data_IF_840093899681
#
_entry.id   IF_840093899681
#
_cell.length_a   1.000
_cell.length_b   1.000
_cell.length_c   1.000
_cell.angle_alpha   90.00
_cell.angle_beta   90.00
_cell.angle_gamma   90.00
#
_symmetry.space_group_name_H-M   'P 1'
#
loop_
_entity.id
_entity.type
_entity.pdbx_description
1 polymer ?
#
# COMPACT_ATOMS: atom_id res chain seq x y z
N UNK A 1 27.64 36.84 -23.88
CA UNK A 1 26.60 36.41 -22.12
C UNK A 1 27.22 34.98 -21.65
N UNK A 2 27.14 35.49 -20.41
CA UNK A 2 27.80 33.45 -19.83
C UNK A 2 26.71 32.97 -19.82
N UNK A 3 26.99 31.70 -20.81
CA UNK A 3 25.95 30.63 -20.01
C UNK A 3 25.43 30.44 -19.04
N UNK A 4 24.29 30.47 -18.68
CA UNK A 4 24.18 29.93 -16.63
C UNK A 4 24.19 28.44 -16.48
N UNK A 5 25.07 28.14 -16.13
CA UNK A 5 25.28 26.39 -15.75
C UNK A 5 24.05 26.01 -15.21
N UNK A 6 22.98 25.05 -15.20
CA UNK A 6 21.87 24.62 -14.70
C UNK A 6 22.56 23.52 -13.32
N UNK A 7 21.37 23.61 -12.40
CA UNK A 7 21.03 22.59 -11.67
C UNK A 7 22.61 22.48 -10.74
N UNK A 8 22.89 23.14 -9.51
CA UNK A 8 23.70 22.82 -8.42
C UNK A 8 22.89 21.84 -7.51
N UNK A 9 23.05 20.82 -7.81
CA UNK A 9 22.18 19.91 -6.42
C UNK A 9 22.39 20.15 -4.75
N UNK A 10 21.26 20.95 -4.32
CA UNK A 10 21.19 21.20 -2.82
C UNK A 10 21.91 19.96 -1.99
N UNK A 11 22.81 20.09 -1.75
CA UNK A 11 23.71 19.41 -0.19
C UNK A 11 22.44 19.48 0.44
N UNK A 12 21.83 18.43 0.89
CA UNK A 12 21.16 18.50 2.16
C UNK A 12 21.92 18.13 3.64
N UNK A 13 21.97 18.98 4.50
CA UNK A 13 22.88 19.12 5.09
C UNK A 13 22.35 18.43 6.41
N UNK A 14 22.92 17.26 6.67
CA UNK A 14 22.75 16.12 8.07
C UNK A 14 23.47 16.32 9.02
N UNK A 15 24.82 17.76 9.08
CA UNK A 15 25.28 17.84 10.39
C UNK A 15 25.08 17.15 11.75
N UNK A 16 23.84 18.30 11.83
CA UNK A 16 23.14 17.98 13.34
C UNK A 16 22.62 16.84 13.79
N UNK A 17 23.09 15.72 12.98
CA UNK A 17 22.70 14.45 13.42
C UNK A 17 23.99 14.12 13.73
N UNK A 18 25.12 13.74 12.97
CA UNK A 18 25.93 13.71 12.92
C UNK A 18 26.79 14.20 14.77
N UNK A 19 26.37 15.37 14.52
CA UNK A 19 27.38 16.55 15.99
C UNK A 19 26.57 15.69 16.80
N UNK A 20 25.15 15.25 16.99
CA UNK A 20 23.88 15.13 18.17
C UNK A 20 24.46 13.75 18.38
N UNK A 21 24.94 12.91 17.26
CA UNK A 21 24.96 11.39 17.35
C UNK A 21 26.49 11.03 18.24
N UNK A 22 27.79 11.62 17.82
CA UNK A 22 28.94 11.65 17.85
C UNK A 22 29.06 10.90 19.57
N UNK A 23 28.25 12.07 20.77
CA UNK A 23 28.65 12.09 22.15
C UNK A 23 27.48 11.28 22.67
N UNK A 24 26.50 10.86 22.05
CA UNK A 24 25.20 10.40 22.39
C UNK A 24 25.23 9.09 22.26
N UNK A 25 25.22 8.26 21.15
CA UNK A 25 24.57 6.98 20.35
C UNK A 25 25.05 5.96 21.12
N UNK A 26 26.35 6.09 21.75
CA UNK A 26 26.59 4.93 22.71
C UNK A 26 25.75 4.96 23.60
N UNK A 27 25.47 5.73 24.60
CA UNK A 27 24.53 5.91 25.66
C UNK A 27 23.23 5.61 25.41
N UNK A 28 22.28 6.23 24.38
CA UNK A 28 21.06 5.77 23.81
C UNK A 28 20.70 4.39 23.46
N UNK A 29 22.00 3.39 22.80
CA UNK A 29 22.46 2.05 22.78
C UNK A 29 21.92 1.33 24.09
N UNK A 30 23.19 1.47 24.92
CA UNK A 30 23.23 0.88 26.06
C UNK A 30 22.32 1.38 27.03
N UNK A 31 21.00 2.08 26.97
CA UNK A 31 19.95 2.58 27.29
C UNK A 31 18.87 1.41 27.01
N UNK A 32 18.60 1.64 25.69
CA UNK A 32 17.56 0.80 25.27
C UNK A 32 18.41 -0.81 25.31
N UNK A 33 19.75 -1.00 25.48
CA UNK A 33 19.92 -2.37 25.65
C UNK A 33 19.65 -3.20 26.75
N UNK A 34 19.94 -2.12 27.85
CA UNK A 34 19.21 -2.39 29.55
C UNK A 34 18.04 -2.38 29.29
N UNK A 35 16.94 -2.05 28.18
CA UNK A 35 15.61 -2.11 28.42
C UNK A 35 14.00 -0.56 28.60
N UNK A 36 15.26 0.15 28.69
CA UNK A 36 14.82 1.61 29.31
C UNK A 36 15.83 3.16 28.78
N UNK A 37 15.08 4.05 28.48
CA UNK A 37 15.66 5.43 27.86
C UNK A 37 15.80 5.70 29.24
N UNK A 38 16.84 6.83 29.21
CA UNK A 38 17.00 7.32 30.51
C UNK A 38 17.36 8.98 29.93
N UNK A 39 18.32 9.17 29.06
CA UNK A 39 19.01 10.26 27.98
C UNK A 39 17.70 10.99 28.01
N UNK A 40 18.26 12.14 27.30
CA UNK A 40 17.68 13.35 26.49
C UNK A 40 17.79 13.19 24.78
N UNK A 41 17.60 12.29 23.92
CA UNK A 41 18.28 11.70 22.67
C UNK A 41 16.99 11.36 21.89
N UNK A 42 15.94 11.38 21.87
CA UNK A 42 15.08 10.98 21.36
C UNK A 42 14.90 11.33 19.75
N UNK A 43 15.20 12.62 19.47
CA UNK A 43 14.25 13.96 19.10
C UNK A 43 15.80 13.18 17.40
N UNK A 44 16.97 13.04 18.01
CA UNK A 44 18.25 12.28 16.42
C UNK A 44 18.68 11.18 17.08
N UNK A 45 18.15 10.18 17.32
CA UNK A 45 17.97 9.04 17.45
C UNK A 45 17.08 8.15 16.53
N UNK A 46 15.67 8.88 17.04
CA UNK A 46 14.60 8.59 16.16
C UNK A 46 13.81 9.88 15.88
N UNK A 47 14.17 9.98 14.75
CA UNK A 47 13.95 11.85 14.29
C UNK A 47 12.65 11.70 13.56
N UNK A 48 11.94 12.54 13.70
CA UNK A 48 10.37 12.65 13.37
C UNK A 48 10.18 13.21 12.73
N UNK A 49 9.28 13.65 11.61
CA UNK A 49 9.11 14.94 10.38
C UNK A 49 9.03 16.26 11.31
N UNK A 50 9.62 17.44 11.29
CA UNK A 50 9.96 18.60 11.71
C UNK A 50 8.64 19.04 12.12
N UNK A 51 7.09 18.63 11.12
CA UNK A 51 5.98 19.36 11.46
C UNK A 51 5.28 19.12 12.68
N UNK A 52 5.90 18.01 13.29
CA UNK A 52 5.23 16.93 14.32
C UNK A 52 5.01 17.72 15.80
N UNK A 53 6.78 18.59 15.72
CA UNK A 53 7.10 19.19 17.22
C UNK A 53 7.25 19.99 17.46
N UNK A 54 6.77 20.52 18.43
CA UNK A 54 6.86 22.13 19.00
C UNK A 54 7.97 22.96 19.53
N UNK A 55 8.69 21.77 20.17
CA UNK A 55 9.86 22.26 21.17
C UNK A 55 10.70 22.65 20.36
N UNK A 56 11.93 23.47 20.68
CA UNK A 56 13.04 23.75 19.95
C UNK A 56 13.64 23.25 19.45
N UNK A 57 14.11 21.48 20.54
CA UNK A 57 14.97 20.56 19.72
C UNK A 57 13.68 19.58 18.71
N UNK A 58 13.06 19.62 19.11
CA UNK A 58 11.88 19.46 18.16
C UNK A 58 12.24 19.81 16.28
N UNK A 59 12.05 20.94 16.68
CA UNK A 59 12.18 21.91 15.54
C UNK A 59 13.90 21.73 15.21
N UNK A 60 14.95 21.63 15.81
CA UNK A 60 16.41 21.45 15.60
C UNK A 60 16.65 19.81 14.90
N UNK A 61 16.28 19.08 15.59
CA UNK A 61 16.41 17.58 14.94
C UNK A 61 15.03 17.00 13.81
N UNK A 62 14.17 17.79 13.95
CA UNK A 62 13.30 17.49 12.77
C UNK A 62 13.95 16.95 11.40
N UNK A 63 12.96 15.76 10.70
CA UNK A 63 13.08 15.95 9.34
C UNK A 63 12.45 16.46 8.57
N UNK A 64 12.79 17.76 7.74
CA UNK A 64 12.33 19.07 7.07
C UNK A 64 11.04 18.53 5.95
N UNK A 65 11.56 17.15 5.16
CA UNK A 65 10.73 16.65 4.40
C UNK A 65 11.19 15.17 4.01
N UNK A 66 10.39 14.24 3.27
CA UNK A 66 10.65 13.17 2.73
C UNK A 66 11.81 12.61 1.65
N UNK A 67 12.65 14.17 0.83
CA UNK A 67 13.99 14.18 0.91
C UNK A 67 14.80 14.03 1.41
N UNK A 68 14.87 14.89 2.59
CA UNK A 68 15.86 14.56 4.04
C UNK A 68 16.29 13.30 4.75
N UNK A 69 14.45 12.33 4.89
CA UNK A 69 14.31 11.20 5.64
C UNK A 69 15.28 10.53 4.63
N UNK A 70 15.12 10.43 2.97
CA UNK A 70 15.54 9.43 2.31
C UNK A 70 17.28 9.99 2.17
N UNK A 71 17.74 11.19 2.24
CA UNK A 71 19.43 11.47 2.00
C UNK A 71 19.82 11.31 3.74
N UNK A 72 19.16 11.05 4.76
CA UNK A 72 19.49 10.57 5.79
C UNK A 72 20.08 8.97 6.01
N UNK A 73 18.69 8.39 5.20
CA UNK A 73 19.18 6.77 5.12
C UNK A 73 20.29 6.20 4.08
N UNK A 74 20.73 7.50 3.23
CA UNK A 74 21.60 7.64 2.25
C UNK A 74 23.22 7.50 2.92
N UNK A 75 23.05 8.68 4.17
CA UNK A 75 24.42 8.48 4.79
C UNK A 75 24.78 7.19 5.63
N UNK A 76 25.59 6.33 5.29
CA UNK A 76 26.20 5.29 5.88
C UNK A 76 26.33 4.94 7.03
N UNK A 77 26.17 5.81 7.95
CA UNK A 77 26.72 5.99 9.31
C UNK A 77 25.28 6.22 10.23
N UNK A 78 24.52 7.05 9.86
CA UNK A 78 23.23 7.38 10.07
C UNK A 78 22.69 5.86 10.35
N UNK A 79 22.12 5.69 8.74
CA UNK A 79 21.70 4.28 8.22
C UNK A 79 22.40 3.30 9.03
N UNK A 80 23.15 2.90 9.60
CA UNK A 80 23.55 1.84 10.03
C UNK A 80 23.47 2.04 11.79
N UNK A 81 23.52 3.53 12.24
CA UNK A 81 22.78 3.69 13.96
C UNK A 81 21.26 3.33 14.07
N UNK A 82 20.96 3.90 12.60
CA UNK A 82 19.18 3.64 12.61
C UNK A 82 18.82 1.91 12.90
N UNK A 83 19.38 1.51 11.80
CA UNK A 83 19.44 -0.51 11.68
C UNK A 83 19.22 -0.54 13.38
N UNK A 84 20.64 -0.17 13.56
CA UNK A 84 21.03 -0.72 15.08
C UNK A 84 19.56 -0.91 16.09
N UNK A 85 19.98 0.47 16.01
CA UNK A 85 18.28 0.88 17.14
C UNK A 85 17.07 0.02 17.20
N UNK A 86 16.96 -0.42 15.41
CA UNK A 86 15.59 -0.33 15.10
C UNK A 86 15.21 -1.75 15.60
N UNK A 87 16.54 -2.27 15.56
CA UNK A 87 16.36 -4.13 15.92
C UNK A 87 16.65 -4.50 17.25
N UNK A 88 17.35 -2.96 18.21
CA UNK A 88 17.54 -3.13 19.91
C UNK A 88 16.24 -2.91 19.69
N UNK A 89 15.49 -1.98 19.66
CA UNK A 89 13.47 -1.66 20.21
C UNK A 89 12.67 -3.45 20.20
N UNK A 90 12.74 -3.82 18.94
CA UNK A 90 12.61 -4.43 18.44
C UNK A 90 12.84 -6.15 18.98
N UNK A 91 13.59 -6.16 19.94
CA UNK A 91 14.27 -7.23 20.33
C UNK A 91 13.62 -6.95 21.92
N UNK A 92 13.61 -5.60 22.11
CA UNK A 92 13.13 -5.28 23.96
C UNK A 92 11.32 -5.63 23.73
N UNK A 93 10.55 -5.55 22.65
CA UNK A 93 9.61 -5.60 22.26
C UNK A 93 9.03 -6.71 22.36
N UNK A 94 9.90 -7.69 21.61
CA UNK A 94 9.31 -9.21 21.53
C UNK A 94 9.61 -9.79 23.09
N UNK A 95 10.56 -8.99 24.28
CA UNK A 95 10.33 -9.15 25.10
C UNK A 95 9.63 -8.93 26.33
N UNK A 96 8.21 -8.44 25.57
CA UNK A 96 7.33 -7.78 26.15
C UNK A 96 7.16 -6.52 27.55
N UNK A 97 8.75 -5.67 27.14
CA UNK A 97 9.11 -4.53 27.49
C UNK A 97 8.13 -3.89 26.89
N UNK A 98 6.63 -3.27 27.40
CA UNK A 98 6.20 -1.92 26.95
C UNK A 98 6.73 -1.04 26.61
N UNK A 99 5.66 -0.50 25.52
CA UNK A 99 6.64 0.72 24.52
C UNK A 99 6.78 1.93 25.86
N UNK A 100 5.67 2.59 26.35
CA UNK A 100 5.96 3.30 27.23
C UNK A 100 7.02 3.71 28.45
N UNK A 101 7.27 1.79 28.99
CA UNK A 101 8.32 1.83 29.83
C UNK A 101 9.83 1.68 28.85
N UNK A 102 9.88 1.33 27.77
CA UNK A 102 11.14 1.41 26.85
C UNK A 102 11.65 2.63 26.40
N UNK A 103 10.54 3.41 26.05
CA UNK A 103 10.91 4.73 26.08
C UNK A 103 10.75 5.77 26.85
N UNK A 104 10.25 5.48 28.24
CA UNK A 104 10.41 6.36 29.17
C UNK A 104 9.20 7.28 29.48
N UNK A 105 8.38 7.06 28.81
CA UNK A 105 6.96 7.75 28.79
C UNK A 105 6.20 7.59 27.22
N UNK A 106 4.56 7.84 27.13
CA UNK A 106 4.08 8.14 26.44
C UNK A 106 4.84 8.71 25.07
N UNK A 107 4.79 9.83 25.25
CA UNK A 107 5.07 10.95 24.21
C UNK A 107 6.17 10.35 23.60
N UNK A 108 7.69 9.69 24.08
CA UNK A 108 8.77 9.57 23.32
C UNK A 108 8.32 7.84 22.86
N UNK A 109 7.50 7.02 23.08
CA UNK A 109 6.65 6.00 22.53
C UNK A 109 6.08 6.81 20.88
N UNK A 110 5.72 7.31 20.98
CA UNK A 110 4.96 8.11 19.99
C UNK A 110 5.74 9.20 18.65
N UNK A 111 6.65 9.19 19.60
CA UNK A 111 7.76 9.73 18.43
C UNK A 111 8.44 8.53 18.10
N UNK A 112 8.78 7.47 18.51
CA UNK A 112 9.51 6.48 18.08
C UNK A 112 8.58 6.02 16.77
N UNK A 113 6.77 6.39 16.99
CA UNK A 113 6.07 5.55 16.24
C UNK A 113 5.99 6.13 14.71
N UNK A 114 6.13 7.41 14.98
CA UNK A 114 6.50 9.06 13.93
C UNK A 114 7.16 8.43 13.45
N UNK A 115 8.95 8.32 13.85
CA UNK A 115 10.36 7.98 13.16
C UNK A 115 9.98 6.62 12.48
N UNK A 116 9.49 5.58 13.07
CA UNK A 116 9.68 4.21 12.80
C UNK A 116 8.68 4.30 11.41
N UNK A 117 7.75 5.06 11.32
CA UNK A 117 7.06 5.30 10.31
C UNK A 117 7.80 6.16 8.95
N UNK A 118 8.25 7.19 9.42
CA UNK A 118 8.72 7.79 8.44
C UNK A 118 9.70 7.13 7.31
N UNK A 119 10.83 6.03 8.37
CA UNK A 119 11.80 5.74 7.66
C UNK A 119 11.60 4.60 7.67
N UNK A 120 10.14 3.40 7.48
CA UNK A 120 10.10 2.70 6.79
C UNK A 120 9.69 3.20 5.02
N UNK A 121 8.94 4.45 5.35
CA UNK A 121 8.29 4.91 4.26
C UNK A 121 9.99 5.20 3.41
N UNK A 122 11.25 5.97 3.81
CA UNK A 122 11.89 6.08 3.04
C UNK A 122 13.05 5.17 2.88
N UNK A 123 12.78 3.49 3.35
CA UNK A 123 13.59 3.11 3.00
C UNK A 123 13.38 2.19 1.81
N UNK A 124 11.44 1.84 2.07
CA UNK A 124 10.71 1.13 0.86
C UNK A 124 11.11 2.09 -0.57
N UNK A 125 10.97 3.15 -0.45
CA UNK A 125 10.93 4.25 -1.68
C UNK A 125 12.56 3.98 -2.34
N UNK A 126 13.61 4.11 -1.27
CA UNK A 126 15.10 3.75 -1.63
C UNK A 126 15.64 2.22 -2.00
N UNK A 127 15.04 1.11 -1.71
CA UNK A 127 14.97 -0.20 -2.44
C UNK A 127 14.15 0.09 -3.94
N UNK A 128 13.12 0.63 -4.01
CA UNK A 128 12.64 0.47 -5.33
C UNK A 128 13.42 1.49 -6.00
N UNK A 129 13.95 2.22 -6.11
CA UNK A 129 14.68 3.53 -6.78
C UNK A 129 15.85 3.50 -6.86
N UNK A 130 16.77 2.64 -5.95
CA UNK A 130 18.56 2.51 -6.02
C UNK A 130 18.54 0.96 -6.26
N UNK A 131 18.94 0.80 -7.57
CA UNK A 131 19.41 -0.32 -8.18
C UNK A 131 20.65 -1.05 -7.61
N UNK A 132 21.69 -0.39 -6.98
CA UNK A 132 22.69 -0.55 -6.72
C UNK A 132 23.35 0.01 -5.43
N UNK A 133 22.72 0.10 -4.17
CA UNK A 133 22.86 0.67 -3.32
C UNK A 133 24.05 -0.13 -2.75
N UNK A 134 24.90 -0.09 -1.54
CA UNK A 134 25.38 -1.09 -0.63
C UNK A 134 25.24 -1.19 0.52
N UNK A 135 24.00 0.03 0.92
CA UNK A 135 23.11 -0.40 2.19
C UNK A 135 21.82 -0.81 2.16
N UNK A 136 21.64 -1.91 3.17
CA UNK A 136 20.29 -2.85 2.91
C UNK A 136 18.93 -2.10 3.18
N UNK A 137 18.50 -1.26 2.53
CA UNK A 137 17.30 -0.35 2.77
C UNK A 137 16.06 -1.89 3.08
N UNK A 138 16.10 -2.74 2.21
CA UNK A 138 14.82 -3.87 2.47
C UNK A 138 14.93 -4.74 3.66
N UNK A 139 16.12 -4.54 4.43
CA UNK A 139 16.21 -5.03 5.61
C UNK A 139 15.59 -4.09 6.82
N UNK A 140 16.09 -2.87 6.99
CA UNK A 140 15.39 -2.07 7.40
C UNK A 140 13.71 -1.59 6.56
N UNK A 141 13.54 -1.59 5.88
CA UNK A 141 11.94 -1.96 5.79
C UNK A 141 11.35 -2.80 6.58
N UNK A 142 11.85 -3.84 6.39
CA UNK A 142 11.28 -5.18 7.22
C UNK A 142 11.77 -4.80 8.72
N UNK A 143 12.38 -4.35 9.09
CA UNK A 143 12.99 -4.01 10.67
C UNK A 143 12.01 -3.03 11.37
N UNK A 144 11.78 -2.24 10.61
CA UNK A 144 10.78 -0.79 11.07
C UNK A 144 9.52 -1.68 10.85
N UNK A 145 8.61 -2.50 9.84
CA UNK A 145 7.53 -3.12 9.54
C UNK A 145 7.58 -3.83 11.31
N UNK A 146 8.49 -4.63 11.23
CA UNK A 146 8.75 -5.61 12.81
C UNK A 146 8.25 -4.79 14.12
N UNK A 147 9.34 -3.91 13.83
CA UNK A 147 8.82 -2.88 14.89
C UNK A 147 7.45 -2.36 15.07
N UNK A 148 6.42 -1.23 14.29
CA UNK A 148 5.35 -0.92 13.91
C UNK A 148 4.05 -2.17 14.57
N UNK A 149 4.47 -3.27 13.88
CA UNK A 149 3.56 -4.16 13.95
C UNK A 149 3.30 -4.54 15.14
N UNK A 150 5.14 -4.66 16.17
CA UNK A 150 4.86 -5.06 18.00
C UNK A 150 4.12 -3.71 18.74
N UNK A 151 4.76 -2.74 18.23
CA UNK A 151 3.74 -1.85 18.64
C UNK A 151 2.37 -1.38 18.67
N UNK A 152 1.45 -1.87 17.54
CA UNK A 152 0.25 -1.56 17.72
C UNK A 152 -0.53 -2.74 18.21
N UNK A 153 -0.06 -4.13 18.55
CA UNK A 153 -0.51 -4.57 20.19
C UNK A 153 -0.60 -3.88 20.93
N UNK A 154 0.43 -2.93 21.64
CA UNK A 154 0.39 -2.43 22.43
C UNK A 154 -0.48 -0.59 22.34
N UNK A 155 -0.81 -0.89 21.23
CA UNK A 155 -2.08 0.34 21.01
C UNK A 155 -1.56 1.38 20.35
N UNK A 156 -0.17 1.49 19.60
CA UNK A 156 0.51 2.62 19.11
C UNK A 156 0.61 2.59 17.60
N UNK A 157 -0.36 3.01 17.39
CA UNK A 157 -0.33 2.72 15.67
C UNK A 157 0.28 3.90 14.79
N UNK A 158 0.66 3.44 13.50
CA UNK A 158 1.84 4.16 12.44
C UNK A 158 1.20 5.50 12.79
N UNK A 159 2.25 6.79 12.44
CA UNK A 159 1.56 7.96 12.45
C UNK A 159 1.16 8.11 11.38
N UNK A 160 -0.43 8.72 11.63
CA UNK A 160 -1.14 9.85 9.80
C UNK A 160 -0.22 10.75 9.77
N UNK A 161 -0.35 11.45 9.77
CA UNK A 161 0.48 12.79 9.76
C UNK A 161 1.43 12.55 8.86
N UNK A 162 2.91 11.62 9.27
CA UNK A 162 3.85 11.59 9.13
C UNK A 162 3.18 10.60 7.55
N UNK A 163 1.92 10.07 7.66
CA UNK A 163 2.27 9.22 6.37
C UNK A 163 1.51 10.24 5.01
N UNK A 164 0.82 11.27 5.14
CA UNK A 164 -0.04 12.38 4.97
C UNK A 164 0.86 13.25 4.18
N UNK A 165 2.05 14.21 5.01
CA UNK A 165 2.76 14.68 4.56
C UNK A 165 3.93 14.29 3.88
N UNK A 166 4.02 12.71 3.54
CA UNK A 166 5.03 11.98 2.57
C UNK A 166 4.63 11.67 1.45
N UNK A 167 3.38 11.51 1.75
CA UNK A 167 2.35 11.53 0.18
C UNK A 167 2.15 12.60 -0.62
N UNK A 168 2.08 14.07 0.00
CA UNK A 168 2.28 15.28 -0.55
C UNK A 168 3.92 15.41 -1.29
N UNK A 169 4.97 15.02 -1.02
CA UNK A 169 5.87 14.71 -1.28
C UNK A 169 6.05 15.15 -2.93
N UNK A 170 6.95 15.91 -3.24
CA UNK A 170 7.48 16.27 -4.98
C UNK A 170 8.01 14.67 -5.57
N UNK A 171 8.95 14.28 -4.61
CA UNK A 171 9.60 12.95 -5.24
C UNK A 171 8.59 11.33 -5.18
N UNK A 172 7.55 11.68 -4.41
CA UNK A 172 6.22 10.49 -5.20
C UNK A 172 5.35 10.67 -5.79
N UNK A 173 5.28 12.14 -6.37
CA UNK A 173 4.46 12.72 -7.54
C UNK A 173 4.74 12.84 -8.67
N UNK A 174 6.10 13.15 -8.86
CA UNK A 174 6.98 13.05 -9.58
C UNK A 174 7.21 12.21 -10.86
N UNK A 175 6.76 10.67 -10.13
CA UNK A 175 6.95 9.40 -10.54
C UNK A 175 5.32 8.73 -11.74
N UNK A 176 4.71 9.96 -11.35
CA UNK A 176 3.15 9.67 -12.17
C UNK A 176 3.50 10.05 -13.56
N UNK A 177 3.76 11.16 -14.00
CA UNK A 177 3.98 11.97 -14.95
C UNK A 177 4.86 11.22 -16.31
N UNK A 178 5.86 10.58 -16.02
CA UNK A 178 6.80 9.89 -16.99
C UNK A 178 7.24 8.49 -17.40
N UNK A 179 6.09 7.87 -17.23
CA UNK A 179 5.74 6.16 -17.52
C UNK A 179 4.45 5.58 -18.53
N UNK A 180 4.05 7.01 -19.14
CA UNK A 180 3.39 6.44 -20.52
C UNK A 180 3.95 7.33 -22.11
N UNK A 181 4.93 6.42 -22.02
CA UNK A 181 6.00 6.15 -23.38
C UNK A 181 6.75 5.06 -24.01
N UNK A 182 6.23 4.20 -23.59
CA UNK A 182 6.80 2.80 -24.15
C UNK A 182 6.12 2.42 -25.22
N UNK A 183 6.79 2.13 -26.17
CA UNK A 183 6.19 1.94 -27.76
C UNK A 183 6.12 0.33 -27.97
N UNK A 184 4.89 0.16 -28.33
CA UNK A 184 4.73 -1.31 -28.83
C UNK A 184 5.55 -1.31 -29.94
N UNK A 185 6.46 -2.85 -30.15
CA UNK A 185 7.11 -2.87 -31.46
C UNK A 185 6.25 -3.93 -31.93
N UNK A 186 5.55 -4.11 -32.96
CA UNK A 186 4.91 -5.00 -33.68
C UNK A 186 5.89 -6.62 -34.02
N UNK A 187 4.74 -7.56 -33.98
CA UNK A 187 5.70 -8.90 -33.95
C UNK A 187 4.70 -10.13 -34.67
N UNK A 188 4.07 -9.49 -35.91
CA UNK A 188 3.37 -10.26 -36.70
C UNK A 188 4.44 -10.77 -37.78
N UNK A 189 4.27 -12.56 -37.77
CA UNK A 189 4.44 -13.00 -38.88
C UNK A 189 4.49 -14.90 -38.36
N UNK A 190 4.12 -15.91 -38.60
CA UNK A 190 3.55 -17.05 -39.57
C UNK A 190 4.11 -18.07 -38.51
N UNK A 191 3.33 -19.10 -38.57
CA UNK A 191 4.14 -20.38 -38.78
C UNK A 191 2.98 -21.74 -38.51
N UNK A 192 1.91 -21.90 -39.72
CA UNK A 192 1.24 -23.21 -39.58
C UNK A 192 2.00 -24.37 -39.47
N UNK A 193 1.20 -25.23 -38.91
CA UNK A 193 1.84 -26.95 -39.31
C UNK A 193 0.24 -27.78 -38.61
N UNK A 194 -0.57 -28.35 -39.73
CA UNK A 194 -1.56 -29.13 -40.22
C UNK A 194 -1.51 -30.35 -39.70
N UNK A 195 -2.91 -30.78 -39.20
CA UNK A 195 -3.68 -32.17 -39.21
C UNK A 195 -3.11 -32.87 -38.64
N UNK A 196 -4.22 -33.38 -37.07
CA UNK A 196 -4.90 -35.00 -38.01
C UNK A 196 -6.32 -35.27 -37.29
N UNK A 197 -7.39 -35.44 -38.02
CA UNK A 197 -8.88 -35.82 -37.69
C UNK A 197 -8.93 -37.38 -37.10
N UNK A 198 -10.04 -37.60 -36.12
CA UNK A 198 -10.57 -38.89 -36.11
C UNK A 198 -12.31 -38.48 -35.51
N UNK A 199 -13.01 -39.17 -36.27
CA UNK A 199 -15.02 -39.21 -36.32
C UNK A 199 -15.44 -40.04 -35.45
N UNK A 200 -16.63 -39.15 -34.59
CA UNK A 200 -17.88 -39.27 -34.15
C UNK A 200 -18.46 -41.16 -34.03
N UNK A 201 -19.47 -41.08 -33.30
CA UNK A 201 -20.75 -40.04 -32.98
C UNK A 201 -21.84 -39.73 -31.62
N UNK A 202 -22.31 -38.54 -31.89
CA UNK A 202 -23.28 -38.45 -31.41
C UNK A 202 -23.92 -39.08 -30.47
N UNK A 203 -24.03 -38.23 -29.10
CA UNK A 203 -25.47 -38.50 -28.48
C UNK A 203 -25.55 -37.32 -28.07
N UNK A 204 -26.74 -36.74 -28.47
CA UNK A 204 -27.99 -35.49 -28.04
C UNK A 204 -27.72 -35.74 -26.48
N UNK A 205 -27.50 -34.82 -25.51
CA UNK A 205 -27.91 -33.86 -24.61
C UNK A 205 -27.63 -32.75 -24.90
N UNK A 206 -28.70 -31.71 -25.89
CA UNK A 206 -29.05 -30.63 -25.88
C UNK A 206 -29.67 -30.15 -24.79
N UNK A 207 -28.91 -29.90 -23.33
CA UNK A 207 -29.49 -28.91 -22.03
C UNK A 207 -29.40 -27.86 -23.02
N UNK A 208 -30.48 -27.42 -23.42
CA UNK A 208 -30.48 -25.58 -23.37
C UNK A 208 -30.26 -25.08 -22.34
N UNK A 209 -28.81 -24.78 -21.71
CA UNK A 209 -28.66 -23.95 -20.15
C UNK A 209 -28.96 -22.56 -20.57
N UNK A 210 -30.27 -21.93 -20.71
CA UNK A 210 -30.76 -20.70 -20.65
C UNK A 210 -29.47 -19.96 -19.45
N UNK A 211 -28.89 -19.00 -20.04
CA UNK A 211 -28.15 -18.14 -19.33
C UNK A 211 -28.36 -18.43 -17.68
N UNK A 212 -28.29 -18.74 -17.05
CA UNK A 212 -29.38 -18.75 -15.42
C UNK A 212 -28.51 -17.77 -14.90
N UNK A 213 -29.52 -16.40 -14.45
CA UNK A 213 -29.10 -15.51 -13.75
C UNK A 213 -27.86 -15.73 -12.85
N UNK A 214 -26.71 -15.16 -13.37
CA UNK A 214 -25.31 -15.10 -12.74
C UNK A 214 -25.56 -14.18 -11.17
N UNK A 215 -26.34 -13.35 -11.13
CA UNK A 215 -26.63 -12.63 -9.68
C UNK A 215 -26.07 -13.48 -8.13
N UNK A 216 -27.31 -14.58 -8.19
CA UNK A 216 -27.10 -14.79 -6.96
C UNK A 216 -26.23 -15.42 -6.66
N UNK A 217 -25.33 -16.18 -7.76
CA UNK A 217 -24.31 -16.59 -7.50
C UNK A 217 -22.52 -15.66 -7.37
N UNK A 218 -23.12 -14.59 -8.08
CA UNK A 218 -21.46 -13.62 -7.68
C UNK A 218 -21.81 -13.03 -6.73
N UNK A 219 -23.32 -12.53 -5.89
CA UNK A 219 -23.40 -12.14 -4.75
C UNK A 219 -23.01 -13.16 -3.40
N UNK A 220 -23.51 -14.35 -3.77
CA UNK A 220 -22.36 -15.80 -2.71
C UNK A 220 -21.08 -15.61 -2.50
N UNK A 221 -20.32 -14.92 -3.73
CA UNK A 221 -18.65 -14.89 -3.89
C UNK A 221 -18.61 -13.47 -3.26
N UNK A 222 -19.38 -12.20 -3.06
CA UNK A 222 -19.18 -11.11 -2.90
C UNK A 222 -19.27 -11.25 -1.29
N UNK A 223 -20.73 -12.06 -0.78
CA UNK A 223 -20.58 -12.17 0.70
C UNK A 223 -19.81 -13.02 1.63
N UNK A 224 -19.27 -13.88 1.18
CA UNK A 224 -18.31 -14.80 1.21
C UNK A 224 -16.91 -14.02 1.35
N UNK A 225 -16.50 -13.24 0.17
CA UNK A 225 -15.46 -11.70 0.51
C UNK A 225 -15.54 -11.16 1.83
N UNK A 226 -17.07 -10.13 2.12
CA UNK A 226 -17.35 -9.59 2.73
C UNK A 226 -16.64 -10.14 4.50
N UNK A 227 -17.28 -11.51 4.72
CA UNK A 227 -17.25 -12.45 5.84
C UNK A 227 -15.55 -12.65 6.03
N UNK A 228 -14.73 -13.11 5.29
CA UNK A 228 -13.61 -13.61 5.08
C UNK A 228 -12.78 -11.89 5.36
N UNK A 229 -12.69 -11.31 5.08
CA UNK A 229 -12.40 -9.67 5.40
C UNK A 229 -12.56 -9.46 6.55
N UNK A 230 -13.59 -9.52 7.00
CA UNK A 230 -14.28 -8.54 8.91
C UNK A 230 -13.58 -10.45 9.55
N UNK A 231 -13.45 -11.34 9.45
CA UNK A 231 -12.82 -12.04 10.08
C UNK A 231 -11.09 -12.05 10.44
N UNK A 232 -10.89 -11.35 8.97
CA UNK A 232 -9.47 -11.46 9.02
C UNK A 232 -9.20 -10.24 10.08
N UNK A 233 -9.97 -9.17 9.78
CA UNK A 233 -9.66 -7.56 10.39
C UNK A 233 -9.77 -8.19 11.97
N UNK A 234 -10.82 -9.29 12.71
CA UNK A 234 -10.75 -9.27 13.84
C UNK A 234 -9.88 -10.22 14.56
N UNK A 235 -9.25 -10.99 13.69
CA UNK A 235 -7.41 -11.49 14.24
C UNK A 235 -6.52 -10.69 14.07
N UNK A 236 -6.57 -9.43 13.41
CA UNK A 236 -5.21 -8.48 13.60
C UNK A 236 -6.29 -6.99 13.56
N UNK A 237 -6.57 -6.90 15.17
CA UNK A 237 -7.05 -5.40 16.20
C UNK A 237 -5.81 -4.71 16.22
N UNK A 238 -5.18 -4.00 15.70
CA UNK A 238 -6.12 -2.90 16.21
C UNK A 238 -5.10 -1.57 14.80
N UNK A 239 -4.53 -2.53 13.94
CA UNK A 239 -4.21 -1.80 12.55
C UNK A 239 -4.90 -1.64 10.99
N UNK A 240 -6.23 -2.22 10.95
CA UNK A 240 -6.81 -2.28 9.61
C UNK A 240 -8.23 -1.88 10.02
N UNK A 241 -8.85 -1.15 10.48
CA UNK A 241 -10.31 -0.31 10.92
C UNK A 241 -10.80 0.79 9.63
N UNK A 242 -9.93 1.27 9.06
CA UNK A 242 -9.95 2.53 8.66
C UNK A 242 -10.16 2.34 6.98
N UNK A 243 -9.14 0.88 6.45
CA UNK A 243 -9.67 0.74 5.40
C UNK A 243 -10.41 -1.20 5.08
N UNK A 244 -10.12 -1.66 5.96
CA UNK A 244 -11.31 -2.72 6.21
C UNK A 244 -12.66 -2.12 6.04
N UNK A 245 -12.97 -1.26 6.66
CA UNK A 245 -14.10 -1.17 6.61
C UNK A 245 -14.67 -0.35 5.75
N UNK A 246 -13.82 0.60 4.80
CA UNK A 246 -14.32 1.34 3.21
C UNK A 246 -14.74 0.04 2.54
N UNK A 247 -14.03 -0.87 2.45
CA UNK A 247 -13.65 -2.10 1.12
C UNK A 247 -15.11 -3.27 1.29
N UNK A 248 -15.20 -3.24 2.93
CA UNK A 248 -16.53 -4.12 3.23
C UNK A 248 -17.54 -3.16 2.82
N UNK A 249 -17.65 -2.19 3.13
CA UNK A 249 -19.08 -1.06 3.07
C UNK A 249 -19.34 -1.49 1.43
N UNK A 250 -18.19 -0.75 0.60
CA UNK A 250 -18.44 -1.21 -0.86
C UNK A 250 -19.04 -2.46 -1.51
N UNK A 251 -18.18 -3.31 -0.87
CA UNK A 251 -18.93 -4.72 -1.31
C UNK A 251 -20.40 -5.09 -0.77
N UNK A 252 -20.67 -4.26 0.15
CA UNK A 252 -21.97 -4.30 0.70
C UNK A 252 -22.77 -3.76 0.05
N UNK A 253 -22.33 -2.61 -0.87
CA UNK A 253 -23.15 -2.12 -2.08
C UNK A 253 -23.68 -2.66 -3.17
N UNK A 254 -22.63 -3.30 -3.27
CA UNK A 254 -22.09 -4.24 -4.17
C UNK A 254 -23.39 -5.64 -4.34
N UNK A 255 -23.18 -6.35 -3.40
CA UNK A 255 -24.23 -6.93 -2.33
C UNK A 255 -25.68 -7.28 -2.54
N UNK A 256 -25.33 -5.45 -2.00
CA UNK A 256 -27.41 -5.15 -2.34
C UNK A 256 -27.75 -5.09 -3.66
N UNK A 257 -26.81 -4.41 -4.57
CA UNK A 257 -27.09 -4.00 -5.78
C UNK A 257 -27.19 -5.21 -6.68
N UNK A 258 -26.87 -6.49 -6.56
CA UNK A 258 -26.97 -7.92 -6.98
C UNK A 258 -28.20 -8.79 -6.25
N UNK A 259 -28.97 -8.27 -4.94
CA UNK A 259 -30.27 -8.33 -4.79
C UNK A 259 -31.46 -7.94 -5.26
N UNK A 260 -31.17 -6.60 -6.22
CA UNK A 260 -32.18 -6.15 -6.86
C UNK A 260 -31.71 -6.20 -8.24
N UNK A 261 -31.12 -6.75 -9.44
CA UNK A 261 -30.85 -6.63 -10.37
C UNK A 261 -30.38 -7.80 -10.83
N UNK A 262 -30.38 -8.15 -12.22
CA UNK A 262 -30.36 -9.49 -13.04
C UNK A 262 -29.04 -9.40 -13.79
N UNK A 263 -27.99 -10.16 -13.90
CA UNK A 263 -26.88 -9.77 -14.55
C UNK A 263 -27.40 -10.54 -16.10
N UNK A 264 -27.15 -9.60 -16.96
CA UNK A 264 -26.71 -10.25 -18.16
C UNK A 264 -25.72 -9.76 -19.12
N UNK A 265 -25.69 -10.09 -20.05
CA UNK A 265 -24.72 -9.76 -21.22
C UNK A 265 -23.97 -7.92 -20.90
N UNK A 266 -24.58 -7.18 -20.57
CA UNK A 266 -24.37 -5.80 -20.37
C UNK A 266 -23.88 -5.60 -19.37
N UNK A 267 -24.17 -6.04 -18.32
CA UNK A 267 -23.87 -5.55 -17.04
C UNK A 267 -23.02 -6.30 -16.08
N UNK A 268 -23.06 -7.75 -16.85
CA UNK A 268 -21.94 -8.82 -16.16
C UNK A 268 -20.61 -8.79 -16.45
N UNK A 269 -19.74 -7.59 -17.22
CA UNK A 269 -18.43 -7.31 -17.31
C UNK A 269 -18.17 -6.60 -16.47
N UNK A 270 -18.73 -5.58 -16.40
CA UNK A 270 -18.38 -4.02 -15.50
C UNK A 270 -18.87 -4.42 -14.18
N UNK A 271 -19.99 -5.67 -13.59
CA UNK A 271 -20.18 -5.83 -12.10
C UNK A 271 -18.62 -6.62 -11.73
N UNK A 272 -18.44 -7.41 -12.22
CA UNK A 272 -17.00 -8.66 -12.34
C UNK A 272 -15.86 -7.46 -12.21
N UNK A 273 -15.50 -6.36 -13.16
CA UNK A 273 -14.40 -5.76 -12.89
C UNK A 273 -14.55 -4.98 -11.69
N UNK A 274 -16.23 -4.31 -11.31
CA UNK A 274 -16.20 -3.39 -10.08
C UNK A 274 -15.81 -3.99 -8.68
N UNK A 275 -16.32 -5.62 -8.79
CA UNK A 275 -15.78 -6.58 -7.67
C UNK A 275 -14.31 -6.66 -7.66
N UNK A 276 -13.46 -6.58 -8.87
CA UNK A 276 -12.02 -7.04 -8.99
C UNK A 276 -11.51 -5.85 -8.19
N UNK A 277 -11.60 -4.92 -8.77
CA UNK A 277 -11.42 -3.31 -8.25
C UNK A 277 -11.38 -2.87 -7.19
N UNK A 278 -12.80 -3.48 -6.60
CA UNK A 278 -12.62 -3.00 -4.79
C UNK A 278 -12.32 -4.21 -4.38
N UNK A 279 -11.79 -5.07 -4.46
CA UNK A 279 -10.67 -6.10 -3.95
C UNK A 279 -9.37 -5.54 -4.22
N UNK A 280 -9.24 -4.56 -5.27
CA UNK A 280 -8.31 -4.02 -5.11
C UNK A 280 -7.51 -3.14 -4.57
N UNK A 281 -8.34 -2.51 -3.85
CA UNK A 281 -8.47 -1.58 -3.09
C UNK A 281 -7.52 -1.99 -2.40
N UNK A 282 -6.05 -1.14 -1.94
CA UNK A 282 -4.94 -1.81 -0.96
C UNK A 282 -5.59 -1.49 0.17
N UNK A 283 -5.47 -2.58 1.03
CA UNK A 283 -5.62 -2.54 2.64
C UNK A 283 -5.02 -1.75 3.70
N UNK A 284 -3.84 -1.24 3.07
CA UNK A 284 -3.16 0.25 3.12
C UNK A 284 -2.33 0.87 2.16
N UNK A 285 -2.63 2.05 1.99
CA UNK A 285 -1.90 3.11 0.85
C UNK A 285 -0.91 2.58 0.10
N UNK A 286 -0.09 1.35 1.45
CA UNK A 286 1.36 0.82 0.25
C UNK A 286 1.53 -0.37 -0.45
N UNK A 287 0.13 -0.98 -0.81
CA UNK A 287 0.04 -2.19 -1.62
C UNK A 287 1.21 -3.06 -0.70
N UNK A 288 1.52 -3.62 -0.24
CA UNK A 288 3.30 -4.34 0.86
C UNK A 288 2.43 -5.92 0.15
N UNK A 289 1.41 -6.70 -0.31
CA UNK A 289 0.91 -7.72 -0.74
C UNK A 289 0.00 -7.66 -1.35
N UNK A 290 -0.43 -8.39 -2.82
CA UNK A 290 -1.43 -8.58 -3.28
C UNK A 290 -2.53 -8.57 -2.36
N UNK A 291 -3.36 -8.07 -2.75
CA UNK A 291 -4.76 -8.27 -1.84
C UNK A 291 -5.59 -9.63 -2.05
N UNK A 292 -4.86 -10.20 -0.77
CA UNK A 292 -5.39 -11.83 -0.86
C UNK A 292 -7.03 -11.86 -1.25
N UNK A 293 -8.16 -10.37 -1.25
CA UNK A 293 -9.30 -10.74 -1.87
C UNK A 293 -9.39 -10.48 -3.05
N UNK A 294 -8.47 -10.14 -4.09
CA UNK A 294 -8.50 -10.64 -5.83
C UNK A 294 -8.16 -11.93 -5.98
N UNK A 295 -6.78 -12.15 -5.25
CA UNK A 295 -6.68 -13.84 -5.32
C UNK A 295 -7.94 -14.69 -4.87
N UNK A 296 -8.65 -14.38 -3.75
CA UNK A 296 -9.46 -15.31 -3.74
C UNK A 296 -10.80 -15.05 -4.26
N UNK A 297 -11.17 -13.69 -4.94
CA UNK A 297 -12.05 -13.30 -5.53
C UNK A 297 -12.03 -13.98 -7.05
N UNK A 298 -10.73 -14.42 -7.90
CA UNK A 298 -10.10 -15.04 -8.98
C UNK A 298 -10.31 -16.57 -8.33
N UNK A 299 -10.26 -17.04 -7.43
CA UNK A 299 -10.41 -18.35 -7.14
C UNK A 299 -12.35 -18.72 -7.27
N UNK A 300 -12.94 -18.14 -6.15
CA UNK A 300 -14.07 -18.26 -6.15
C UNK A 300 -14.76 -17.87 -7.56
N UNK A 301 -14.26 -17.18 -8.28
CA UNK A 301 -14.94 -16.93 -9.92
C UNK A 301 -14.66 -18.28 -10.97
N UNK A 302 -13.49 -18.83 -10.31
CA UNK A 302 -13.25 -20.31 -11.14
C UNK A 302 -14.35 -21.16 -10.77
N UNK A 303 -13.93 -21.39 -9.47
CA UNK A 303 -15.14 -22.86 -8.66
C UNK A 303 -16.47 -22.15 -9.29
N UNK A 304 -16.71 -21.15 -9.51
CA UNK A 304 -18.29 -21.16 -9.64
C UNK A 304 -18.21 -20.90 -11.48
N UNK A 305 -16.96 -21.50 -12.21
CA UNK A 305 -17.71 -21.16 -13.32
C UNK A 305 -18.04 -20.05 -14.04
N UNK A 306 -17.33 -18.69 -13.96
CA UNK A 306 -17.64 -17.95 -14.30
C UNK A 306 -16.39 -17.21 -14.57
N UNK A 307 -16.74 -16.44 -15.81
CA UNK A 307 -15.72 -15.65 -16.32
C UNK A 307 -15.42 -14.54 -15.51
N UNK A 308 -13.99 -14.04 -15.83
CA UNK A 308 -13.21 -13.10 -15.30
C UNK A 308 -13.70 -12.05 -16.22
N UNK A 309 -13.83 -10.51 -15.38
CA UNK A 309 -14.31 -9.61 -16.48
C UNK A 309 -12.75 -8.90 -17.23
N UNK A 310 -13.22 -8.40 -18.57
CA UNK A 310 -12.13 -8.04 -19.55
C UNK A 310 -11.26 -6.78 -18.23
N UNK A 311 -10.21 -7.23 -19.34
CA UNK A 311 -9.09 -5.63 -18.66
C UNK A 311 -9.31 -4.40 -18.90
N UNK A 312 -9.61 -4.72 -20.33
CA UNK A 312 -10.55 -3.19 -20.63
C UNK A 312 -11.20 -2.33 -19.92
N UNK A 313 -12.25 -3.17 -18.74
CA UNK A 313 -13.11 -2.35 -18.27
C UNK A 313 -12.34 -2.37 -17.02
N UNK A 314 -12.29 -1.33 -16.17
CA UNK A 314 -11.58 -0.76 -15.03
C UNK A 314 -12.27 0.12 -14.17
N UNK A 315 -12.34 0.22 -12.73
CA UNK A 315 -12.83 1.30 -12.32
C UNK A 315 -11.46 2.29 -11.60
N UNK A 316 -11.53 3.50 -11.28
CA UNK A 316 -10.40 4.47 -10.38
C UNK A 316 -10.77 4.74 -9.42
N UNK A 317 -9.74 4.56 -8.56
CA UNK A 317 -10.05 5.04 -7.38
C UNK A 317 -11.06 6.60 -6.93
N UNK A 318 -11.21 7.10 -7.90
CA UNK A 318 -11.95 8.01 -7.66
C UNK A 318 -13.35 7.81 -7.85
N UNK A 319 -13.59 7.00 -9.08
CA UNK A 319 -14.68 6.31 -9.08
C UNK A 319 -15.52 5.65 -7.50
N UNK A 320 -14.09 4.46 -7.56
CA UNK A 320 -14.67 3.68 -6.06
C UNK A 320 -14.99 3.83 -5.58
N UNK A 321 -14.30 5.89 -4.95
CA UNK A 321 -14.67 6.23 -3.76
C UNK A 321 -15.68 6.61 -3.59
N UNK A 322 -16.83 6.65 -4.68
CA UNK A 322 -18.18 7.38 -4.47
C UNK A 322 -18.90 6.28 -4.05
N UNK A 323 -18.97 4.74 -4.41
CA UNK A 323 -19.46 3.86 -3.79
C UNK A 323 -20.00 3.55 -2.24
N UNK A 324 -21.22 4.09 -1.98
CA UNK A 324 -21.94 3.54 -0.37
C UNK A 324 -23.12 3.49 -0.74
N UNK A 325 -23.75 3.17 -1.69
CA UNK A 325 -25.17 2.65 -1.37
C UNK A 325 -25.13 1.87 -3.31
N UNK A 326 -26.55 1.20 -3.38
CA UNK A 326 -26.42 0.24 -4.52
C UNK A 326 -26.97 1.30 -5.79
N UNK A 327 -27.18 2.15 -5.50
CA UNK A 327 -27.60 3.19 -6.66
C UNK A 327 -26.56 3.64 -7.16
N UNK A 328 -25.63 4.02 -6.21
CA UNK A 328 -24.00 4.79 -6.94
C UNK A 328 -23.61 3.55 -7.53
N UNK A 329 -23.62 2.10 -6.82
CA UNK A 329 -23.04 0.69 -8.13
C UNK A 329 -24.09 0.84 -9.52
N UNK A 330 -25.38 1.33 -9.55
CA UNK A 330 -26.18 1.43 -10.94
C UNK A 330 -25.29 2.24 -11.61
N UNK A 331 -24.96 3.84 -11.21
CA UNK A 331 -24.75 4.93 -11.74
C UNK A 331 -23.36 4.11 -12.56
N UNK A 332 -22.70 3.89 -11.64
CA UNK A 332 -21.15 3.49 -12.02
C UNK A 332 -20.92 1.91 -13.42
N UNK A 333 -21.91 0.97 -13.19
CA UNK A 333 -22.09 0.24 -14.11
C UNK A 333 -22.65 1.15 -15.36
N UNK A 334 -23.95 1.63 -15.39
CA UNK A 334 -24.79 2.12 -16.41
C UNK A 334 -23.24 3.59 -17.50
N UNK A 335 -22.29 4.27 -16.34
CA UNK A 335 -21.27 5.53 -17.04
C UNK A 335 -20.58 4.06 -17.88
N UNK A 336 -19.90 2.82 -17.35
CA UNK A 336 -18.81 2.02 -18.19
C UNK A 336 -19.83 1.44 -19.36
N UNK A 337 -20.90 1.04 -19.33
CA UNK A 337 -21.80 0.61 -20.17
C UNK A 337 -21.90 1.86 -21.52
N UNK A 338 -21.98 3.08 -21.43
CA UNK A 338 -22.10 4.00 -22.43
C UNK A 338 -20.80 4.01 -23.20
N UNK A 339 -21.23 4.23 -24.36
CA UNK A 339 -20.23 4.04 -25.42
C UNK A 339 -19.44 5.36 -25.59
N UNK A 340 -18.71 6.04 -24.82
CA UNK A 340 -17.81 7.47 -24.73
C UNK A 340 -16.61 6.99 -24.31
N UNK A 341 -15.83 6.18 -24.32
CA UNK A 341 -14.33 6.14 -24.55
C UNK A 341 -13.76 5.45 -25.30
N UNK A 342 -14.06 5.44 -26.26
CA UNK A 342 -13.39 4.80 -27.44
C UNK A 342 -12.58 5.53 -28.65
N UNK A 343 -12.99 6.60 -28.53
CA UNK A 343 -12.24 7.76 -29.20
C UNK A 343 -11.87 9.13 -28.86
N UNK A 344 -10.72 9.47 -28.39
CA UNK A 344 -10.28 10.70 -28.48
C UNK A 344 -9.20 10.76 -28.94
N UNK A 345 -8.63 9.77 -29.94
CA UNK A 345 -7.78 9.96 -30.88
C UNK A 345 -7.81 9.36 -32.19
N UNK A 346 -8.77 10.41 -32.90
CA UNK A 346 -8.58 10.40 -34.18
C UNK A 346 -9.22 11.35 -34.96
N UNK A 347 -8.98 12.96 -35.10
CA UNK A 347 -9.06 13.92 -35.93
C UNK A 347 -8.41 15.48 -35.42
#
# INVERSE_FOLDING_TARGET
MPKKSTGSSKTINLQRFHEAQKDNYQNAHDEIASGRKRGHWIWYIFPQLKSLGSSATAQKYGIKDFEEACAYLKDPLLFQHYQEMVELVTDKLAKNIPPATLMNGVVDAQKLVSSLTLFRLAAEYLTKSENNSSLDFYKLEASCSKALNSLAHEGYLACEETMSEVYESPLLTAGVNDKETATVEDFSTVGEISTTQRTTPDVRNSLNFTSADAAPIVKKIVDTLIDNIQKKAGTRATWFNFNSETKVEKLKAISQWLEKNSLNESNQDAIIALIRDTCSIKRNIFGLFEPHSVQEFCTLLKDAHLKPASEKISFTPKELAQIKTSEQVDSLIQEKNTPQHLDKHTL
#
